data_IF_547667989661
#
_entry.id   IF_547667989661
#
_cell.length_a   1.000
_cell.length_b   1.000
_cell.length_c   1.000
_cell.angle_alpha   90.00
_cell.angle_beta   90.00
_cell.angle_gamma   90.00
#
_symmetry.space_group_name_H-M   'P 1'
#
loop_
_entity.id
_entity.type
_entity.pdbx_description
1 polymer ?
#
# COMPACT_ATOMS: atom_id res chain seq x y z
N UNK A 1 -2.45 -4.95 21.76
CA UNK A 1 -2.09 -5.00 20.29
C UNK A 1 -1.09 -4.18 19.53
N UNK A 2 -0.19 -5.17 18.72
CA UNK A 2 0.11 -4.12 17.98
C UNK A 2 0.37 -3.66 16.41
N UNK A 3 0.04 -2.34 16.34
CA UNK A 3 0.07 -2.29 14.89
C UNK A 3 1.05 -1.96 14.02
N UNK A 4 1.02 -2.45 12.88
CA UNK A 4 2.65 -2.29 11.91
C UNK A 4 2.14 -1.21 10.80
N UNK A 5 2.49 -0.38 10.66
CA UNK A 5 2.41 0.75 9.52
C UNK A 5 3.39 0.73 8.54
N UNK A 6 3.17 0.24 7.12
CA UNK A 6 3.74 0.32 6.03
C UNK A 6 3.60 1.20 5.10
N UNK A 7 4.67 2.54 4.78
CA UNK A 7 4.40 3.42 3.54
C UNK A 7 4.53 2.64 2.24
N UNK A 8 4.20 2.85 1.19
CA UNK A 8 4.48 3.38 -0.02
C UNK A 8 4.05 3.53 -1.05
N UNK A 9 3.85 3.48 -2.82
CA UNK A 9 3.34 3.80 -3.60
C UNK A 9 2.01 2.81 -3.47
N UNK A 10 2.36 1.64 -4.15
CA UNK A 10 2.06 0.10 -4.58
C UNK A 10 1.03 0.63 -5.62
N UNK A 11 1.72 1.55 -6.84
CA UNK A 11 1.33 1.57 -7.53
C UNK A 11 0.30 0.30 -8.79
N UNK A 12 1.41 -0.76 -9.34
CA UNK A 12 1.23 -2.01 -9.43
C UNK A 12 1.92 -3.10 -8.69
N UNK A 13 0.39 -3.84 -7.90
CA UNK A 13 0.73 -5.00 -7.13
C UNK A 13 1.52 -5.95 -7.77
N UNK A 14 2.51 -6.59 -7.17
CA UNK A 14 3.41 -7.98 -7.50
C UNK A 14 3.49 -9.00 -6.66
N UNK A 15 4.08 -10.41 -6.91
CA UNK A 15 4.45 -11.13 -5.15
C UNK A 15 5.29 -10.66 -4.37
N UNK A 16 6.11 -9.66 -4.85
CA UNK A 16 7.21 -9.08 -3.87
C UNK A 16 6.37 -8.36 -2.87
N UNK A 17 5.24 -7.55 -3.30
CA UNK A 17 4.60 -7.04 -2.64
C UNK A 17 3.67 -7.53 -1.00
N UNK A 18 3.19 -8.60 -1.68
CA UNK A 18 2.61 -9.54 -1.07
C UNK A 18 3.47 -10.34 -0.09
N UNK A 19 4.17 -10.64 -0.41
CA UNK A 19 5.28 -11.12 0.71
C UNK A 19 5.84 -10.00 1.74
N UNK A 20 6.52 -8.85 0.96
CA UNK A 20 6.39 -7.72 1.96
C UNK A 20 5.44 -7.58 3.29
N UNK A 21 4.16 -7.59 2.52
CA UNK A 21 2.92 -7.42 2.99
C UNK A 21 2.61 -8.22 4.51
N UNK A 22 2.76 -9.46 4.04
CA UNK A 22 2.46 -10.97 5.05
C UNK A 22 3.62 -10.98 6.42
N UNK A 23 4.91 -10.21 5.89
CA UNK A 23 5.73 -10.32 6.82
C UNK A 23 5.44 -9.17 7.45
N UNK A 24 5.45 -8.28 6.95
CA UNK A 24 5.02 -6.92 8.11
C UNK A 24 3.74 -7.49 8.97
N UNK A 25 2.64 -7.95 8.37
CA UNK A 25 1.52 -8.22 9.49
C UNK A 25 2.38 -9.58 10.50
N UNK A 26 2.76 -10.06 10.06
CA UNK A 26 3.58 -11.41 10.86
C UNK A 26 4.52 -10.81 12.44
N UNK A 27 4.50 -9.18 12.12
CA UNK A 27 5.07 -8.55 13.49
C UNK A 27 4.53 -8.28 14.33
N UNK A 28 2.94 -7.97 14.22
CA UNK A 28 1.86 -7.59 15.16
C UNK A 28 0.44 -8.17 14.61
N UNK A 29 -0.35 -7.44 15.27
CA UNK A 29 -1.92 -8.17 15.48
C UNK A 29 -2.94 -7.34 14.15
N UNK A 30 -2.30 -5.93 13.59
CA UNK A 30 -2.87 -5.61 12.91
C UNK A 30 -1.92 -4.12 11.84
N UNK A 31 -2.44 -4.42 10.51
CA UNK A 31 -1.78 -3.57 9.82
C UNK A 31 -1.97 -2.70 8.93
N UNK A 32 -1.28 -1.46 8.86
CA UNK A 32 -2.14 -0.07 8.41
C UNK A 32 -1.18 -0.01 7.04
N UNK A 33 -1.42 -0.01 5.83
CA UNK A 33 -0.86 0.36 4.69
C UNK A 33 -1.14 2.25 4.37
N UNK A 34 0.09 2.97 4.63
CA UNK A 34 -0.14 4.10 3.95
C UNK A 34 0.14 4.39 2.19
N UNK A 35 -0.68 4.94 1.49
CA UNK A 35 -0.21 4.68 0.34
C UNK A 35 0.13 6.67 -0.17
N UNK A 36 0.98 7.01 -0.73
CA UNK A 36 0.71 8.25 -1.55
C UNK A 36 -0.17 8.86 -2.30
N UNK A 37 -0.53 9.87 -2.12
CA UNK A 37 -1.29 10.35 -2.65
C UNK A 37 -0.79 10.72 -4.44
N UNK A 38 -1.81 10.48 -5.13
CA UNK A 38 -2.08 10.81 -6.71
C UNK A 38 -0.79 12.12 -7.20
N UNK A 39 -0.68 12.92 -6.31
CA UNK A 39 -0.22 14.33 -6.47
C UNK A 39 1.24 13.93 -6.15
N UNK A 40 1.46 13.16 -5.05
CA UNK A 40 2.61 12.96 -4.40
C UNK A 40 3.61 12.17 -5.32
N UNK A 41 2.71 11.19 -5.96
CA UNK A 41 3.46 10.59 -6.86
C UNK A 41 4.12 10.72 -8.10
N UNK A 42 3.19 11.53 -8.62
CA UNK A 42 3.54 12.39 -9.52
C UNK A 42 5.12 13.18 -9.43
N UNK A 43 4.57 13.89 -8.10
CA UNK A 43 6.03 14.92 -8.14
C UNK A 43 7.31 13.81 -8.14
N UNK A 44 7.16 12.54 -7.10
CA UNK A 44 7.92 11.75 -7.31
C UNK A 44 8.48 10.44 -8.74
N UNK A 45 7.38 10.52 -9.25
CA UNK A 45 8.16 9.74 -9.93
C UNK A 45 7.27 9.75 -11.67
N UNK A 46 7.08 11.11 -11.71
CA UNK A 46 7.19 11.99 -12.78
C UNK A 46 5.54 12.34 -13.34
N UNK A 47 5.20 12.51 -14.54
CA UNK A 47 3.61 13.33 -14.60
C UNK A 47 2.74 12.28 -15.11
N UNK A 48 3.40 11.19 -15.71
CA UNK A 48 2.59 9.66 -16.02
C UNK A 48 2.38 8.73 -15.31
N UNK A 49 2.57 9.14 -14.00
CA UNK A 49 2.40 8.34 -12.92
C UNK A 49 1.23 8.84 -11.56
N UNK A 50 0.95 8.09 -11.14
CA UNK A 50 0.89 6.75 -10.92
C UNK A 50 0.06 6.18 -12.42
N UNK A 51 -0.18 5.01 -12.18
CA UNK A 51 -0.55 4.06 -13.43
C UNK A 51 -1.87 3.47 -12.99
N UNK A 52 -2.29 3.51 -11.58
CA UNK A 52 -3.42 3.29 -10.60
C UNK A 52 -3.82 4.31 -10.19
N UNK A 53 -4.81 5.03 -9.86
CA UNK A 53 -4.86 5.85 -8.84
C UNK A 53 -5.31 5.96 -7.48
N UNK A 54 -5.09 6.79 -6.93
CA UNK A 54 -5.02 6.66 -5.63
C UNK A 54 -6.27 5.66 -4.77
N UNK A 55 -7.95 5.92 -5.50
CA UNK A 55 -8.73 4.89 -5.21
C UNK A 55 -8.73 3.25 -5.61
N UNK A 56 -8.14 3.43 -6.59
CA UNK A 56 -8.05 2.20 -6.84
C UNK A 56 -6.82 1.16 -6.75
N UNK A 57 -5.61 1.75 -5.72
CA UNK A 57 -4.50 1.10 -5.31
C UNK A 57 -4.80 0.72 -3.74
N UNK A 58 -6.02 2.02 -3.26
CA UNK A 58 -6.76 1.74 -2.08
C UNK A 58 -7.56 0.13 -2.20
N UNK A 59 -8.01 0.22 -3.24
CA UNK A 59 -9.39 -1.15 -3.54
C UNK A 59 -8.35 -2.23 -3.90
N UNK A 60 -7.34 -2.43 -4.43
CA UNK A 60 -6.73 -3.36 -4.62
C UNK A 60 -5.83 -3.89 -3.24
N UNK A 61 -5.38 -2.93 -2.28
CA UNK A 61 -4.74 -3.35 -0.89
C UNK A 61 -5.49 -4.34 -0.41
N UNK A 62 -6.54 -3.34 -0.19
CA UNK A 62 -7.44 -3.89 0.83
C UNK A 62 -8.14 -5.04 0.62
N UNK A 63 -8.22 -5.54 -0.71
CA UNK A 63 -8.44 -7.23 -0.49
C UNK A 63 -7.05 -7.97 -0.98
N UNK A 64 -6.07 -7.46 -0.34
CA UNK A 64 -5.31 -8.29 0.37
C UNK A 64 -5.51 -8.85 1.48
N UNK A 65 -4.87 -10.23 1.89
CA UNK A 65 -5.31 -10.88 2.93
C UNK A 65 -4.52 -10.27 3.57
N UNK A 66 -3.54 -9.99 3.89
CA UNK A 66 -2.62 -9.48 5.36
C UNK A 66 -2.99 -8.04 5.43
N UNK A 67 -3.49 -7.43 4.59
CA UNK A 67 -4.12 -5.84 4.82
C UNK A 67 -4.94 -5.78 5.45
N UNK A 68 -5.08 -5.08 7.07
CA UNK A 68 -6.34 -4.40 7.83
C UNK A 68 -6.80 -3.37 7.01
N UNK A 69 -6.35 -2.38 6.93
CA UNK A 69 -6.44 -0.92 6.56
C UNK A 69 -5.67 -0.28 5.75
N UNK A 70 -6.46 0.36 4.86
CA UNK A 70 -5.29 1.33 3.61
C UNK A 70 -5.79 3.02 4.15
N UNK A 71 -4.89 4.18 4.41
CA UNK A 71 -4.92 5.22 4.76
C UNK A 71 -3.94 5.98 3.46
N UNK A 72 -4.30 7.05 3.38
CA UNK A 72 -3.68 7.95 2.57
C UNK A 72 -3.48 9.10 2.83
#
# INVERSE_FOLDING_TARGET
MTRVIVNGTFDILHPGHVALLTYAKSLGDFLIVAIDSDERVKKLKGSDRPINGQEDRKTMLEALKPVDKVVS
#
